data_IF_890555675351
#
_entry.id   IF_890555675351
#
_cell.length_a   1.000
_cell.length_b   1.000
_cell.length_c   1.000
_cell.angle_alpha   90.00
_cell.angle_beta   90.00
_cell.angle_gamma   90.00
#
_symmetry.space_group_name_H-M   'P 1'
#
loop_
_entity.id
_entity.type
_entity.pdbx_description
1 polymer ?
#
# COMPACT_ATOMS: atom_id res chain seq x y z
N UNK A 1 21.37 -2.21 -9.01
CA UNK A 1 21.90 -1.08 -8.69
C UNK A 1 22.77 -0.83 -10.05
N UNK A 2 22.13 0.48 -10.78
CA UNK A 2 23.31 0.62 -11.95
C UNK A 2 24.24 2.09 -11.85
N UNK A 3 24.73 2.44 -12.69
CA UNK A 3 25.58 3.54 -12.33
C UNK A 3 25.70 4.19 -13.62
N UNK A 4 25.95 5.79 -14.08
CA UNK A 4 26.08 6.45 -15.09
C UNK A 4 25.35 7.80 -15.28
N UNK A 5 25.00 8.32 -16.13
CA UNK A 5 23.89 9.62 -16.13
C UNK A 5 22.68 9.03 -16.56
N UNK A 6 22.11 10.01 -16.22
CA UNK A 6 20.51 9.51 -16.70
C UNK A 6 20.01 9.23 -18.03
N UNK A 7 19.99 8.72 -18.51
CA UNK A 7 19.60 8.15 -19.61
C UNK A 7 18.90 8.66 -20.87
N UNK A 8 19.12 9.33 -21.94
CA UNK A 8 18.56 10.61 -22.51
C UNK A 8 16.98 9.90 -23.34
N UNK A 9 17.04 8.69 -23.32
CA UNK A 9 15.43 8.20 -23.10
C UNK A 9 14.48 8.57 -22.47
N UNK A 10 15.13 8.15 -20.83
CA UNK A 10 14.26 8.62 -19.57
C UNK A 10 13.81 10.29 -19.91
N UNK A 11 15.17 10.64 -19.98
CA UNK A 11 15.47 12.50 -19.51
C UNK A 11 14.06 12.90 -21.07
N UNK A 12 13.99 12.41 -22.10
CA UNK A 12 12.85 12.55 -23.46
C UNK A 12 11.43 12.32 -22.69
N UNK A 13 11.32 10.95 -21.59
CA UNK A 13 9.88 10.71 -21.36
C UNK A 13 9.56 11.88 -19.98
N UNK A 14 10.68 12.25 -19.50
CA UNK A 14 10.15 13.05 -18.28
C UNK A 14 10.25 14.33 -19.09
N UNK A 15 10.81 14.73 -19.48
CA UNK A 15 10.14 15.95 -20.50
C UNK A 15 8.57 16.64 -21.28
N UNK A 16 8.38 14.84 -21.63
CA UNK A 16 6.84 15.19 -21.90
C UNK A 16 5.86 15.15 -20.99
N UNK A 17 6.20 14.18 -20.25
CA UNK A 17 5.61 14.27 -19.11
C UNK A 17 5.27 16.08 -18.41
N UNK A 18 6.25 16.03 -17.87
CA UNK A 18 6.52 17.57 -17.52
C UNK A 18 5.31 18.71 -17.98
N UNK A 19 5.69 18.56 -19.53
CA UNK A 19 4.91 19.61 -20.58
C UNK A 19 3.51 19.13 -20.23
N UNK A 20 3.09 18.02 -20.08
CA UNK A 20 1.84 17.64 -20.19
C UNK A 20 0.88 17.69 -18.68
N UNK A 21 1.84 17.62 -17.61
CA UNK A 21 1.19 17.53 -16.15
C UNK A 21 1.91 18.35 -14.98
N UNK A 22 2.99 19.20 -15.15
CA UNK A 22 3.55 20.24 -14.33
C UNK A 22 4.52 19.20 -13.22
N UNK A 23 5.45 18.79 -13.49
CA UNK A 23 6.28 17.89 -12.72
C UNK A 23 6.37 18.85 -11.69
N UNK A 24 6.62 18.35 -10.22
CA UNK A 24 7.24 19.36 -9.13
C UNK A 24 8.62 18.94 -8.94
N UNK A 25 9.01 17.62 -9.56
CA UNK A 25 10.53 17.03 -9.56
C UNK A 25 11.68 18.21 -10.43
N UNK A 26 12.36 18.27 -9.68
CA UNK A 26 13.55 18.65 -10.86
C UNK A 26 14.11 17.60 -11.80
N UNK A 27 14.39 18.19 -13.37
CA UNK A 27 14.64 17.41 -14.47
C UNK A 27 15.67 16.68 -14.02
N UNK A 28 16.15 15.83 -14.04
CA UNK A 28 17.18 14.93 -13.60
C UNK A 28 18.43 14.50 -14.33
N UNK A 29 19.08 15.78 -15.27
CA UNK A 29 19.75 16.24 -16.08
C UNK A 29 21.39 16.76 -15.11
N UNK A 30 21.37 16.47 -14.21
CA UNK A 30 22.59 17.33 -13.78
C UNK A 30 23.45 16.29 -12.80
N UNK A 31 23.21 15.10 -12.92
CA UNK A 31 23.73 13.70 -12.82
C UNK A 31 25.08 13.50 -13.31
N UNK A 32 26.26 12.74 -12.57
CA UNK A 32 27.34 12.74 -13.33
C UNK A 32 27.36 11.22 -13.59
N UNK A 33 28.82 10.34 -14.09
CA UNK A 33 28.60 9.22 -14.31
C UNK A 33 29.18 8.41 -13.46
N UNK A 34 29.48 8.58 -12.15
CA UNK A 34 29.40 8.08 -11.04
C UNK A 34 28.24 7.93 -9.97
N UNK A 35 27.35 8.77 -10.33
CA UNK A 35 25.82 8.36 -10.10
C UNK A 35 25.37 6.81 -9.57
N UNK A 36 24.81 6.75 -8.63
CA UNK A 36 24.24 5.45 -8.18
C UNK A 36 23.07 5.73 -8.18
N UNK A 37 21.84 4.36 -9.07
CA UNK A 37 20.80 4.29 -8.97
C UNK A 37 20.28 2.78 -8.69
N UNK A 38 18.89 2.99 -7.11
CA UNK A 38 18.72 1.43 -7.55
C UNK A 38 17.47 1.74 -8.19
N UNK A 39 17.56 0.31 -9.41
CA UNK A 39 16.36 0.51 -10.48
C UNK A 39 15.51 -0.78 -10.42
N UNK A 40 13.97 -0.63 -9.20
CA UNK A 40 13.23 -1.33 -9.13
C UNK A 40 12.17 -1.81 -10.50
N UNK A 41 11.87 -3.05 -10.85
CA UNK A 41 11.30 -3.46 -12.23
C UNK A 41 10.32 -3.83 -11.50
N UNK A 42 8.73 -3.29 -11.54
CA UNK A 42 7.92 -4.12 -10.96
C UNK A 42 6.74 -4.03 -12.33
N UNK A 43 5.64 -5.00 -11.65
CA UNK A 43 4.07 -5.38 -12.55
C UNK A 43 3.60 -3.92 -12.77
N UNK A 44 2.92 -3.76 -14.02
CA UNK A 44 2.37 -2.33 -14.33
C UNK A 44 1.21 -2.60 -13.77
N UNK A 45 0.73 -2.22 -12.23
CA UNK A 45 -0.31 -2.19 -11.68
C UNK A 45 -2.07 -1.65 -11.90
N UNK A 46 -1.63 -0.64 -12.99
CA UNK A 46 -2.70 -0.11 -13.55
C UNK A 46 -2.96 1.54 -12.70
N UNK A 47 -3.93 1.98 -12.48
CA UNK A 47 -4.10 3.40 -11.97
C UNK A 47 -4.15 3.39 -10.77
N UNK A 48 -4.25 4.70 -9.77
CA UNK A 48 -3.94 4.84 -8.42
C UNK A 48 -5.18 4.73 -8.29
N UNK A 49 -6.25 4.38 -6.77
CA UNK A 49 -7.05 4.87 -6.64
C UNK A 49 -7.47 6.52 -6.25
N UNK A 50 -7.28 7.58 -6.24
CA UNK A 50 -7.16 8.96 -6.45
C UNK A 50 -7.46 9.46 -7.92
N UNK A 51 -7.06 8.55 -8.81
CA UNK A 51 -7.01 8.79 -10.22
C UNK A 51 -8.32 8.19 -10.60
N UNK A 52 -8.39 7.11 -10.19
CA UNK A 52 -9.05 6.00 -10.73
C UNK A 52 -10.77 6.24 -10.69
N UNK A 53 -11.34 6.30 -11.63
CA UNK A 53 -13.18 6.07 -11.58
C UNK A 53 -13.80 4.58 -11.22
N UNK A 54 -13.96 4.46 -9.92
CA UNK A 54 -15.17 3.17 -9.59
C UNK A 54 -16.55 3.28 -10.21
N UNK A 55 -16.59 2.99 -11.09
CA UNK A 55 -17.88 2.48 -11.77
C UNK A 55 -18.99 2.55 -10.99
N UNK A 56 -19.70 1.62 -10.15
CA UNK A 56 -20.34 1.13 -9.17
C UNK A 56 -19.97 0.68 -7.32
N UNK A 57 -20.90 0.88 -6.30
CA UNK A 57 -20.29 0.76 -5.48
C UNK A 57 -19.97 -0.42 -5.02
N UNK A 58 -19.89 -1.47 -5.84
CA UNK A 58 -19.96 -3.21 -5.71
C UNK A 58 -18.08 -3.16 -6.06
N UNK A 59 -17.44 -1.88 -6.60
CA UNK A 59 -16.11 -2.37 -7.19
C UNK A 59 -15.26 -1.57 -5.79
N UNK A 60 -16.21 0.04 -5.31
CA UNK A 60 -15.53 0.23 -3.89
C UNK A 60 -15.27 -1.43 -2.64
N UNK A 61 -16.66 -1.51 -2.43
CA UNK A 61 -16.16 -2.61 -1.65
C UNK A 61 -15.32 -3.73 -1.74
N UNK A 62 -15.05 -4.12 -3.11
CA UNK A 62 -14.08 -5.09 -3.58
C UNK A 62 -12.82 -4.86 -2.99
N UNK A 63 -12.69 -3.09 -3.93
CA UNK A 63 -11.44 -2.97 -3.70
C UNK A 63 -11.13 -2.75 -2.23
N UNK A 64 -12.05 -2.35 -1.16
CA UNK A 64 -11.77 -2.10 0.72
C UNK A 64 -11.21 -3.48 0.60
N UNK A 65 -12.08 -4.67 0.32
CA UNK A 65 -11.87 -6.07 0.72
C UNK A 65 -10.75 -6.29 0.37
N UNK A 66 -10.50 -6.22 -0.88
CA UNK A 66 -8.83 -6.83 -1.48
C UNK A 66 -7.77 -5.98 -0.32
N UNK A 67 -7.90 -4.79 -0.47
CA UNK A 67 -6.58 -4.17 0.38
C UNK A 67 -6.84 -5.12 2.01
N UNK A 68 -8.08 -5.13 2.77
CA UNK A 68 -7.85 -5.41 4.19
C UNK A 68 -7.39 -6.85 4.43
N UNK A 69 -7.35 -7.45 3.19
CA UNK A 69 -7.48 -9.17 3.08
C UNK A 69 -5.92 -9.30 2.69
N UNK A 70 -5.16 -8.31 1.99
CA UNK A 70 -3.71 -8.28 1.87
C UNK A 70 -2.82 -7.54 2.52
N UNK A 71 -3.55 -7.02 4.06
CA UNK A 71 -3.10 -6.45 4.69
C UNK A 71 -2.99 -7.45 6.17
N UNK A 72 -4.08 -8.02 6.36
CA UNK A 72 -4.30 -9.39 6.81
C UNK A 72 -3.72 -10.65 6.66
N UNK A 73 -3.42 -10.49 5.61
CA UNK A 73 -2.30 -11.60 5.00
C UNK A 73 -0.74 -10.99 5.37
N UNK A 74 -0.41 -9.85 4.89
CA UNK A 74 0.89 -9.56 4.94
C UNK A 74 1.17 -9.54 6.92
N UNK A 75 0.62 -9.12 7.55
CA UNK A 75 0.59 -9.41 8.79
C UNK A 75 0.28 -10.88 9.39
N UNK A 76 -0.24 -12.25 8.87
CA UNK A 76 -0.17 -13.38 8.86
C UNK A 76 1.31 -14.22 8.54
N UNK A 77 1.25 -14.14 7.11
CA UNK A 77 2.11 -14.47 6.60
C UNK A 77 3.44 -14.36 6.98
N UNK A 78 4.18 -13.22 6.79
CA UNK A 78 5.25 -12.88 7.75
C UNK A 78 5.05 -13.43 8.68
N UNK A 79 6.35 -14.46 8.97
CA UNK A 79 6.40 -15.69 10.22
C UNK A 79 6.33 -15.01 11.65
N UNK A 80 6.50 -13.36 12.07
CA UNK A 80 6.06 -13.25 13.38
C UNK A 80 5.19 -12.29 14.10
N UNK A 81 4.40 -11.85 12.44
CA UNK A 81 2.81 -11.02 13.47
C UNK A 81 3.26 -9.64 13.30
N UNK A 82 4.32 -9.10 12.49
CA UNK A 82 4.45 -7.95 12.44
C UNK A 82 5.29 -6.86 11.44
N UNK A 83 4.28 -7.07 10.56
CA UNK A 83 4.56 -6.17 9.59
C UNK A 83 3.18 -4.52 9.56
N UNK A 84 4.03 -3.47 9.19
CA UNK A 84 2.90 -2.55 9.27
C UNK A 84 3.18 -1.58 7.68
N UNK A 85 2.52 -1.01 7.41
CA UNK A 85 2.57 -0.25 5.40
C UNK A 85 3.13 1.69 6.16
N UNK A 86 2.58 1.68 7.32
CA UNK A 86 2.80 2.89 7.38
C UNK A 86 2.12 4.20 6.31
N UNK A 87 1.80 4.12 4.82
CA UNK A 87 1.81 5.06 4.21
C UNK A 87 0.61 4.56 2.95
N UNK A 88 0.03 4.02 3.88
CA UNK A 88 -1.23 3.31 2.95
C UNK A 88 -2.67 4.65 2.59
N UNK A 89 -2.03 5.64 1.88
CA UNK A 89 -2.82 6.50 1.31
C UNK A 89 -3.52 6.17 -0.15
N UNK A 90 -4.55 6.63 -0.59
CA UNK A 90 -4.94 6.37 -1.89
C UNK A 90 -4.37 5.88 -3.01
N UNK A 91 -3.11 6.82 -2.70
CA UNK A 91 -1.77 7.28 -4.33
C UNK A 91 -1.15 5.75 -4.40
N UNK A 92 -1.46 5.21 -3.06
CA UNK A 92 -0.37 3.69 -2.79
C UNK A 92 -1.11 2.29 -3.12
N UNK A 93 -2.82 2.59 -3.57
CA UNK A 93 -3.07 1.77 -3.94
C UNK A 93 -3.77 1.85 -5.41
N UNK A 94 -3.00 0.83 -5.78
CA UNK A 94 -3.01 0.45 -7.77
C UNK A 94 -4.45 -0.49 -8.04
N UNK A 95 -4.97 0.30 -9.23
CA UNK A 95 -6.39 -0.45 -9.76
C UNK A 95 -6.03 -0.84 -10.80
N UNK A 96 -5.81 -2.30 -11.26
CA UNK A 96 -5.97 -2.70 -12.74
C UNK A 96 -7.25 -3.11 -13.02
N UNK A 97 -8.04 -3.03 -14.27
CA UNK A 97 -8.88 -3.61 -14.18
C UNK A 97 -8.51 -5.24 -15.78
N UNK A 98 -9.23 -6.09 -14.98
CA UNK A 98 -9.41 -7.76 -15.30
C UNK A 98 -10.57 -8.05 -15.76
N UNK A 99 -10.16 -8.92 -16.98
CA UNK A 99 -10.97 -9.52 -18.20
C UNK A 99 -12.22 -10.42 -17.64
N UNK A 100 -11.50 -10.87 -16.34
CA UNK A 100 -13.22 -11.52 -16.06
C UNK A 100 -13.71 -10.66 -14.52
N UNK A 101 -14.85 -10.75 -14.23
CA UNK A 101 -15.34 -10.94 -13.26
C UNK A 101 -15.29 -12.47 -12.58
N UNK A 102 -14.11 -13.01 -12.50
CA UNK A 102 -13.49 -14.01 -11.91
C UNK A 102 -13.52 -13.79 -10.14
N UNK A 103 -13.68 -14.86 -9.62
CA UNK A 103 -13.69 -14.68 -7.76
C UNK A 103 -12.44 -14.31 -7.71
N UNK A 104 -11.75 -12.94 -7.08
CA UNK A 104 -10.36 -13.22 -6.63
C UNK A 104 -10.15 -13.40 -5.44
N UNK A 105 -9.28 -15.02 -5.94
CA UNK A 105 -8.60 -15.57 -4.88
C UNK A 105 -7.26 -15.24 -4.58
N UNK A 106 -7.38 -14.77 -3.46
CA UNK A 106 -6.53 -13.89 -2.75
C UNK A 106 -5.86 -15.32 -2.34
N UNK A 107 -4.69 -15.53 -3.89
CA UNK A 107 -3.89 -17.18 -3.91
C UNK A 107 -2.64 -17.10 -2.85
N UNK A 108 -2.96 -16.30 -1.28
CA UNK A 108 -1.70 -16.22 -0.21
C UNK A 108 -1.66 -17.46 0.83
N UNK A 109 -2.89 -18.14 1.04
CA UNK A 109 -2.46 -19.32 1.92
C UNK A 109 -3.14 -20.28 1.48
N UNK A 110 -2.53 -21.77 1.33
CA UNK A 110 -3.03 -23.17 0.77
C UNK A 110 -4.19 -23.60 1.97
N UNK A 111 -4.83 -22.82 3.37
CA UNK A 111 -5.32 -22.95 4.17
C UNK A 111 -6.87 -22.22 4.47
N UNK A 112 -6.48 -20.98 4.05
CA UNK A 112 -7.37 -19.99 4.24
C UNK A 112 -7.71 -19.33 3.22
N UNK A 113 -8.60 -19.80 2.11
CA UNK A 113 -8.78 -18.94 0.54
C UNK A 113 -10.44 -18.22 0.89
N UNK A 114 -9.91 -16.49 1.36
CA UNK A 114 -11.29 -16.00 0.83
C UNK A 114 -11.42 -15.48 -0.66
N UNK A 115 -12.52 -15.33 -1.11
CA UNK A 115 -13.03 -15.88 -2.61
C UNK A 115 -14.26 -14.47 -2.16
N UNK A 116 -13.83 -13.43 -3.07
CA UNK A 116 -15.02 -12.36 -3.06
C UNK A 116 -14.51 -11.85 -4.68
N UNK A 117 -15.86 -11.69 -4.95
CA UNK A 117 -16.13 -11.21 -6.35
C UNK A 117 -15.11 -9.67 -6.59
N UNK A 118 -14.34 -9.58 -7.70
CA UNK A 118 -13.33 -8.88 -8.21
C UNK A 118 -14.00 -7.15 -8.77
N UNK A 119 -15.37 -8.01 -9.41
CA UNK A 119 -15.84 -6.78 -10.36
C UNK A 119 -15.09 -6.01 -11.23
N UNK A 120 -14.21 -7.15 -11.43
CA UNK A 120 -13.57 -6.12 -12.46
C UNK A 120 -12.31 -5.69 -12.72
N UNK A 121 -11.92 -5.36 -11.14
CA UNK A 121 -11.31 -4.85 -10.69
C UNK A 121 -9.49 -5.74 -9.70
N UNK A 122 -8.57 -5.22 -9.72
CA UNK A 122 -7.57 -5.84 -9.21
C UNK A 122 -6.75 -4.91 -8.05
N UNK A 123 -6.62 -5.11 -7.08
CA UNK A 123 -6.19 -3.72 -6.42
C UNK A 123 -4.52 -4.53 -6.07
N UNK A 124 -3.86 -3.71 -5.95
CA UNK A 124 -2.06 -3.94 -5.65
C UNK A 124 -1.62 -2.45 -4.52
N UNK A 125 -1.14 -2.85 -3.68
CA UNK A 125 -0.69 -2.07 -2.45
C UNK A 125 0.97 -2.04 -3.12
N UNK A 126 1.33 -0.75 -2.90
CA UNK A 126 2.54 -0.18 -3.12
C UNK A 126 3.40 0.41 -2.50
N UNK A 127 4.57 1.05 -2.30
CA UNK A 127 5.06 2.52 -1.92
C UNK A 127 5.53 1.50 -0.11
N UNK A 128 6.44 0.90 -0.07
CA UNK A 128 6.91 0.70 1.24
C UNK A 128 7.64 1.46 2.42
N UNK A 129 8.22 2.25 1.32
CA UNK A 129 9.34 3.54 1.77
C UNK A 129 9.00 3.83 3.59
N UNK A 130 7.90 3.91 3.98
CA UNK A 130 7.79 3.97 5.16
C UNK A 130 7.42 3.06 6.31
N UNK A 131 7.47 1.48 5.25
CA UNK A 131 7.07 0.43 6.18
C UNK A 131 8.19 -0.03 7.04
N UNK A 132 7.06 -1.10 8.32
CA UNK A 132 8.01 -1.95 8.63
C UNK A 132 7.60 -3.11 8.37
N UNK A 133 8.93 -4.06 8.34
CA UNK A 133 8.83 -5.18 8.61
C UNK A 133 9.69 -6.61 9.56
N UNK A 134 9.50 -6.99 10.04
CA UNK A 134 9.77 -8.06 11.03
C UNK A 134 9.61 -9.41 10.29
N UNK A 135 11.20 -9.95 9.91
CA UNK A 135 11.10 -11.20 9.91
C UNK A 135 12.17 -11.97 11.03
N UNK A 136 11.69 -13.51 11.00
CA UNK A 136 11.96 -13.94 12.86
C UNK A 136 13.49 -13.69 12.83
N UNK A 137 14.96 -13.15 11.73
CA UNK A 137 16.16 -12.55 12.19
C UNK A 137 16.37 -11.44 11.75
N UNK A 138 15.18 -10.47 10.90
CA UNK A 138 15.65 -9.18 10.77
C UNK A 138 14.79 -8.04 10.59
N UNK A 139 14.90 -7.04 11.23
CA UNK A 139 13.56 -5.90 11.23
C UNK A 139 14.57 -5.10 10.16
N UNK A 140 12.97 -4.69 9.19
CA UNK A 140 13.32 -3.44 8.48
C UNK A 140 12.21 -2.59 8.89
N UNK A 141 12.53 -1.25 9.18
CA UNK A 141 11.69 -0.52 9.49
C UNK A 141 12.62 1.17 8.66
N UNK A 142 12.10 2.42 9.07
CA UNK A 142 12.67 3.75 8.54
C UNK A 142 12.03 4.73 9.51
N UNK A 143 12.84 5.20 10.35
CA UNK A 143 13.20 6.23 11.02
C UNK A 143 12.69 7.45 10.77
N UNK A 144 11.06 8.16 11.18
CA UNK A 144 10.51 9.03 10.29
C UNK A 144 10.68 10.33 11.44
N UNK A 145 11.93 10.75 11.05
CA UNK A 145 12.44 11.90 11.74
C UNK A 145 11.96 13.34 11.34
N UNK A 146 11.60 13.29 9.44
CA UNK A 146 11.05 14.33 8.91
C UNK A 146 9.86 15.05 9.83
N UNK A 147 10.17 16.48 10.63
CA UNK A 147 8.84 16.94 10.71
C UNK A 147 7.93 17.56 9.66
N UNK A 148 8.20 17.78 8.59
CA UNK A 148 7.17 18.47 7.27
C UNK A 148 6.42 17.53 7.30
N UNK A 149 6.29 16.27 7.56
CA UNK A 149 5.20 15.04 7.47
C UNK A 149 4.57 15.33 8.69
N UNK A 150 4.49 16.02 10.01
CA UNK A 150 3.59 16.07 10.85
C UNK A 150 3.43 17.07 10.94
N UNK A 151 4.05 17.90 10.48
CA UNK A 151 3.56 19.59 10.01
C UNK A 151 2.35 19.81 8.81
N UNK A 152 2.46 19.28 8.12
CA UNK A 152 1.64 19.25 7.26
C UNK A 152 0.05 19.42 7.10
N UNK A 153 -0.75 19.68 6.67
CA UNK A 153 -1.83 20.68 6.39
C UNK A 153 -2.51 20.23 4.82
N UNK A 154 -4.26 20.21 5.17
CA UNK A 154 -5.01 20.24 4.14
C UNK A 154 -5.47 18.85 3.32
N UNK A 155 -5.03 17.89 4.34
CA UNK A 155 -5.43 16.28 3.85
C UNK A 155 -5.19 15.84 5.05
N UNK A 156 -5.83 15.03 5.03
CA UNK A 156 -6.55 13.63 6.67
C UNK A 156 -5.10 12.91 6.39
N UNK A 157 -4.38 12.71 5.35
CA UNK A 157 -2.92 11.73 5.64
C UNK A 157 -1.89 12.72 6.70
N UNK A 158 -1.98 13.90 6.79
CA UNK A 158 -1.53 14.46 7.62
C UNK A 158 -1.59 14.30 9.19
N UNK A 159 -3.04 14.24 8.89
CA UNK A 159 -3.85 13.45 10.94
C UNK A 159 -3.44 12.28 11.17
N UNK A 160 -3.54 11.09 9.81
CA UNK A 160 -2.67 9.72 10.16
C UNK A 160 -1.35 9.70 10.31
N UNK A 161 -0.35 10.37 9.85
CA UNK A 161 1.08 10.80 10.76
C UNK A 161 1.00 10.92 12.00
N UNK A 162 0.37 12.12 12.25
CA UNK A 162 0.37 12.07 13.56
C UNK A 162 -0.48 11.59 14.78
N UNK A 163 -1.39 10.98 14.18
CA UNK A 163 -1.99 9.33 14.97
C UNK A 163 -0.42 8.45 15.48
N UNK A 164 -0.42 8.10 13.99
CA UNK A 164 0.63 7.22 14.45
C UNK A 164 2.07 7.11 15.07
N UNK A 165 2.55 8.70 15.10
CA UNK A 165 3.40 9.49 15.56
C UNK A 165 2.69 8.88 17.19
N UNK A 166 1.85 9.46 17.73
CA UNK A 166 1.23 9.59 19.08
C UNK A 166 0.60 7.84 19.39
N UNK A 167 1.03 6.65 18.73
CA UNK A 167 0.48 5.60 18.63
C UNK A 167 2.07 5.15 19.06
N UNK A 168 3.03 5.19 18.34
CA UNK A 168 4.17 5.01 18.81
C UNK A 168 5.29 5.95 19.77
N UNK A 169 4.67 6.59 20.40
CA UNK A 169 5.87 7.99 20.49
C UNK A 169 6.94 7.85 20.03
N UNK A 170 7.15 7.96 18.75
CA UNK A 170 8.14 8.12 18.47
C UNK A 170 9.24 6.81 18.28
N UNK A 171 8.20 5.49 18.61
CA UNK A 171 9.78 4.27 18.52
C UNK A 171 8.86 3.67 17.12
N UNK A 172 9.42 4.23 16.04
CA UNK A 172 9.06 3.66 14.86
C UNK A 172 9.93 2.31 14.40
N UNK A 173 10.88 1.55 15.43
CA UNK A 173 11.10 0.39 15.08
C UNK A 173 10.37 -0.41 15.87
N UNK A 174 9.61 -0.46 16.39
CA UNK A 174 7.87 -1.22 17.20
C UNK A 174 7.46 -1.31 16.58
N UNK A 175 6.63 -2.93 16.71
CA UNK A 175 5.49 -3.09 16.08
C UNK A 175 4.12 -2.89 16.84
N UNK A 176 3.17 -1.40 16.12
CA UNK A 176 2.25 -1.01 16.35
C UNK A 176 1.26 -1.17 15.20
N UNK A 177 0.06 -2.36 15.57
CA UNK A 177 -1.11 -3.09 14.31
C UNK A 177 -1.56 -2.12 14.35
N UNK A 178 -2.09 -0.88 15.28
CA UNK A 178 -2.79 -0.24 14.96
C UNK A 178 -2.39 1.03 13.87
N UNK A 179 -1.45 1.12 13.78
CA UNK A 179 -1.03 1.81 12.53
C UNK A 179 -1.41 1.75 11.70
N UNK A 180 -1.69 0.48 11.00
CA UNK A 180 -2.27 -0.16 9.57
C UNK A 180 -3.70 0.35 9.63
N UNK A 181 -4.62 0.38 10.74
CA UNK A 181 -5.50 0.95 11.18
C UNK A 181 -6.01 2.13 11.07
N UNK A 182 -5.22 2.94 10.98
CA UNK A 182 -5.17 4.83 10.88
C UNK A 182 -5.15 5.11 9.41
N UNK A 183 -4.65 4.07 8.87
CA UNK A 183 -4.57 4.67 7.48
C UNK A 183 -5.78 4.86 6.34
N UNK A 184 -7.01 4.62 6.73
CA UNK A 184 -8.36 5.81 6.14
C UNK A 184 -9.27 5.51 7.77
N UNK A 185 -10.25 6.01 7.47
CA UNK A 185 -11.72 5.93 8.30
C UNK A 185 -12.31 4.52 7.78
N UNK A 186 -12.17 4.61 6.99
CA UNK A 186 -13.14 4.02 5.34
C UNK A 186 -12.53 2.16 5.80
N UNK A 187 -11.13 2.41 5.88
CA UNK A 187 -10.50 1.12 5.64
C UNK A 187 -10.86 0.61 7.41
N UNK A 188 -10.34 1.33 8.26
CA UNK A 188 -10.43 1.40 9.65
C UNK A 188 -11.17 0.06 10.17
N UNK A 189 -12.70 0.82 9.61
CA UNK A 189 -14.00 -0.09 10.24
C UNK A 189 -13.94 -1.61 9.95
N UNK A 190 -14.04 -1.46 8.25
CA UNK A 190 -13.51 -3.09 7.68
C UNK A 190 -12.14 -3.79 8.42
N UNK A 191 -10.96 -3.56 8.20
CA UNK A 191 -9.69 -3.54 8.94
C UNK A 191 -10.28 -4.49 10.20
N UNK A 192 -10.84 -3.59 10.94
CA UNK A 192 -11.34 -3.95 12.35
C UNK A 192 -11.94 -5.23 12.70
N UNK A 193 -12.95 -5.42 12.05
CA UNK A 193 -13.94 -6.33 11.77
C UNK A 193 -13.16 -7.77 11.26
N UNK A 194 -12.39 -7.12 9.98
CA UNK A 194 -11.91 -8.48 9.39
C UNK A 194 -10.61 -8.97 9.96
N UNK A 195 -9.57 -8.46 10.87
CA UNK A 195 -8.87 -8.76 11.75
C UNK A 195 -9.33 -9.67 13.05
N UNK A 196 -10.16 -9.10 13.39
CA UNK A 196 -11.05 -9.67 14.55
C UNK A 196 -11.80 -11.46 14.05
N UNK A 197 -12.19 -11.15 13.03
CA UNK A 197 -12.68 -12.32 12.28
C UNK A 197 -11.43 -13.40 11.72
N UNK A 198 -10.66 -13.13 11.17
CA UNK A 198 -9.26 -13.79 10.96
C UNK A 198 -8.33 -14.21 12.28
N UNK A 199 -7.87 -13.79 13.29
CA UNK A 199 -7.69 -14.16 14.96
C UNK A 199 -8.88 -14.47 15.32
N UNK A 200 -10.09 -14.60 15.54
CA UNK A 200 -11.40 -15.59 16.43
C UNK A 200 -11.49 -16.79 15.79
N UNK A 201 -12.32 -16.80 14.17
CA UNK A 201 -12.62 -17.19 14.05
C UNK A 201 -12.08 -18.01 12.70
N UNK A 202 -10.64 -19.39 12.86
CA UNK A 202 -9.81 -19.85 11.67
C UNK A 202 -10.80 -20.47 10.48
N UNK A 203 -12.13 -21.02 10.94
CA UNK A 203 -13.51 -21.63 10.32
C UNK A 203 -14.32 -20.77 9.30
N UNK A 204 -14.85 -19.11 9.64
CA UNK A 204 -15.62 -18.70 8.66
C UNK A 204 -14.91 -17.80 7.94
N UNK A 205 -13.52 -18.35 7.42
CA UNK A 205 -13.22 -17.66 6.31
C UNK A 205 -13.54 -18.57 4.95
N UNK A 206 -14.08 -20.09 5.57
CA UNK A 206 -14.95 -20.51 4.48
C UNK A 206 -16.10 -20.75 3.83
N UNK A 207 -16.91 -19.87 4.10
CA UNK A 207 -18.43 -19.57 4.54
C UNK A 207 -18.69 -18.84 3.26
N UNK A 208 -17.43 -17.56 2.65
CA UNK A 208 -18.08 -16.48 1.76
C UNK A 208 -19.42 -15.43 2.34
N UNK A 209 -19.60 -15.89 3.14
CA UNK A 209 -20.33 -14.40 4.22
C UNK A 209 -19.71 -13.18 4.90
N UNK A 210 -19.09 -12.39 4.47
CA UNK A 210 -18.91 -11.45 5.25
C UNK A 210 -19.87 -10.48 4.70
N UNK A 211 -21.34 -10.05 5.12
CA UNK A 211 -22.19 -9.12 4.92
C UNK A 211 -21.96 -7.72 5.80
N UNK A 212 -21.16 -6.80 4.96
CA UNK A 212 -21.64 -5.51 5.33
C UNK A 212 -23.18 -5.21 5.40
#
# INVERSE_FOLDING_TARGET
ICRGIYPTTLLRAWDLWATERKSENERPDYFDDEQLYAVLVLEHCGTDLEHVLLERWAQAISVMRQIVWSLAIAEKVCTDRRTAHRDLHWGNVMIAKVASDGDHTADVMPQQQACFPSHGLRCTIIDYTLSRLETGDELFYVDIDDEGIFTGHGDHQFEVYRRMRALTVDRWSEFCPDTNAEVSPCIFVVYRATILCVRLMPGIVASGYFIL
#
